data_IF_790721386670
#
_entry.id   IF_790721386670
#
_cell.length_a   1.000
_cell.length_b   1.000
_cell.length_c   1.000
_cell.angle_alpha   90.00
_cell.angle_beta   90.00
_cell.angle_gamma   90.00
#
_symmetry.space_group_name_H-M   'P 1'
#
loop_
_entity.id
_entity.type
_entity.pdbx_description
1 polymer ?
#
# COMPACT_ATOMS: atom_id res chain seq x y z
N UNK A 1 38.85 -30.13 0.18
CA UNK A 1 40.29 -30.13 0.88
C UNK A 1 40.03 -29.36 1.99
N UNK A 2 39.73 -29.41 2.99
CA UNK A 2 40.43 -28.67 4.53
C UNK A 2 38.69 -28.29 4.84
N UNK A 3 38.08 -28.54 5.73
CA UNK A 3 37.59 -29.21 7.07
C UNK A 3 38.21 -28.20 7.73
N UNK A 4 37.12 -27.35 9.12
CA UNK A 4 37.48 -27.07 10.44
C UNK A 4 36.04 -26.65 10.84
N UNK A 5 35.38 -27.73 11.88
CA UNK A 5 35.02 -28.09 12.90
C UNK A 5 35.19 -26.97 13.84
N UNK A 6 34.46 -27.30 14.67
CA UNK A 6 34.18 -27.01 16.17
C UNK A 6 34.55 -25.98 17.10
N UNK A 7 33.58 -25.69 17.96
CA UNK A 7 33.34 -25.90 19.47
C UNK A 7 32.22 -24.67 20.02
N UNK A 8 31.34 -25.56 20.85
CA UNK A 8 30.51 -25.72 21.56
C UNK A 8 30.98 -25.37 22.89
N UNK A 9 30.39 -24.58 24.16
CA UNK A 9 29.86 -24.39 25.38
C UNK A 9 28.81 -24.06 26.00
N UNK A 10 28.99 -25.34 26.37
CA UNK A 10 28.07 -25.30 28.07
C UNK A 10 27.75 -24.66 28.95
N UNK A 11 27.24 -24.39 29.56
CA UNK A 11 27.32 -24.17 31.30
C UNK A 11 25.82 -23.27 31.67
N UNK A 12 25.37 -23.43 31.86
CA UNK A 12 25.25 -24.22 33.64
C UNK A 12 24.26 -22.96 34.39
N UNK A 13 22.57 -23.90 34.91
CA UNK A 13 21.81 -23.89 35.70
C UNK A 13 21.92 -22.95 37.07
N UNK A 14 21.28 -21.96 37.90
CA UNK A 14 20.72 -21.83 39.22
C UNK A 14 19.77 -21.70 39.25
N UNK A 15 19.02 -22.39 39.83
CA UNK A 15 17.51 -22.55 40.27
C UNK A 15 17.55 -21.98 42.03
N UNK A 16 16.27 -20.88 42.21
CA UNK A 16 16.06 -20.63 43.74
C UNK A 16 14.67 -20.94 44.06
N UNK A 17 14.34 -21.32 45.25
CA UNK A 17 12.79 -21.11 45.22
C UNK A 17 13.05 -20.51 46.24
N UNK A 18 11.69 -19.62 46.25
CA UNK A 18 11.66 -18.69 47.36
C UNK A 18 9.98 -18.37 47.77
N UNK A 19 9.16 -18.93 48.26
CA UNK A 19 7.98 -19.11 49.25
C UNK A 19 7.63 -18.04 50.11
N UNK A 20 6.90 -17.18 50.39
CA UNK A 20 6.44 -16.57 51.43
C UNK A 20 4.98 -16.17 51.31
N UNK A 21 3.68 -16.62 51.87
CA UNK A 21 2.72 -16.43 52.09
C UNK A 21 2.63 -15.16 53.48
N UNK A 22 1.25 -14.64 53.22
CA UNK A 22 0.57 -13.86 54.09
C UNK A 22 -0.19 -13.13 53.46
N UNK A 23 -1.90 -13.14 53.37
CA UNK A 23 -2.95 -12.20 53.70
C UNK A 23 -2.80 -12.26 55.36
N UNK A 24 -3.82 -11.65 55.82
CA UNK A 24 -5.22 -10.66 54.91
C UNK A 24 -5.56 -9.39 55.65
N UNK A 25 -6.54 -8.26 55.21
CA UNK A 25 -7.78 -7.72 55.85
C UNK A 25 -7.13 -6.57 55.68
N UNK A 26 -8.36 -5.66 55.01
CA UNK A 26 -9.75 -4.76 55.34
C UNK A 26 -9.03 -3.48 55.27
N UNK A 27 -10.63 -2.97 54.86
CA UNK A 27 -10.81 -1.64 54.77
C UNK A 27 -11.38 -0.35 54.20
N UNK A 28 -11.95 0.17 53.25
CA UNK A 28 -12.33 1.41 53.30
C UNK A 28 -11.69 2.39 53.03
N UNK A 29 -11.79 2.93 51.72
CA UNK A 29 -12.24 4.55 51.68
C UNK A 29 -12.19 5.03 50.39
N UNK A 30 -13.81 5.05 49.58
CA UNK A 30 -13.66 5.79 48.63
C UNK A 30 -13.06 7.09 48.29
N UNK A 31 -12.05 7.71 46.88
CA UNK A 31 -12.14 8.77 46.76
C UNK A 31 -11.96 8.48 45.04
N UNK A 32 -13.05 8.65 44.16
CA UNK A 32 -12.86 8.69 42.83
C UNK A 32 -11.53 9.60 42.67
N UNK A 33 -10.37 9.08 41.48
CA UNK A 33 -9.17 9.52 40.83
C UNK A 33 -9.83 9.90 39.65
N UNK A 34 -9.90 10.74 39.30
CA UNK A 34 -10.31 11.62 38.12
C UNK A 34 -9.58 11.15 37.11
N UNK A 35 -8.88 10.49 36.29
CA UNK A 35 -8.01 9.64 35.80
C UNK A 35 -8.22 10.51 34.18
N UNK A 36 -7.70 11.56 34.18
CA UNK A 36 -7.36 12.51 32.62
C UNK A 36 -6.82 11.70 32.10
N UNK A 37 -7.35 10.89 31.25
CA UNK A 37 -7.38 10.03 29.85
C UNK A 37 -6.55 11.11 29.22
N UNK A 38 -5.52 11.24 29.07
CA UNK A 38 -4.35 11.83 28.01
C UNK A 38 -4.72 10.36 26.83
N UNK A 39 -5.59 11.49 25.94
CA UNK A 39 -6.37 10.73 24.77
C UNK A 39 -5.27 11.32 23.89
N UNK A 40 -4.29 10.35 23.31
CA UNK A 40 -3.11 9.88 22.35
C UNK A 40 -4.23 10.33 21.27
N UNK A 41 -4.23 11.65 19.78
CA UNK A 41 -5.09 11.24 19.50
C UNK A 41 -4.53 10.38 18.39
N UNK A 42 -5.70 9.63 18.25
CA UNK A 42 -5.09 8.73 17.21
C UNK A 42 -5.36 9.32 15.71
N UNK A 43 -4.26 10.28 15.13
CA UNK A 43 -4.25 10.74 14.13
C UNK A 43 -4.38 9.72 13.04
N UNK A 44 -5.04 8.44 12.95
CA UNK A 44 -5.00 8.05 11.51
C UNK A 44 -6.63 8.15 10.74
N UNK A 45 -6.32 9.36 10.06
CA UNK A 45 -7.41 9.83 9.33
C UNK A 45 -7.77 8.79 8.45
N UNK A 46 -9.32 7.99 8.73
CA UNK A 46 -9.28 6.89 7.98
C UNK A 46 -10.05 7.49 6.37
N UNK A 47 -9.42 8.85 6.10
CA UNK A 47 -9.85 9.31 4.81
C UNK A 47 -9.42 8.24 4.03
N UNK A 48 -10.28 7.86 3.21
CA UNK A 48 -10.02 7.37 1.62
C UNK A 48 -9.27 8.03 0.90
N UNK A 49 -8.19 7.56 0.18
CA UNK A 49 -7.51 8.06 -0.76
C UNK A 49 -8.95 8.38 -1.98
N UNK A 50 -8.83 9.77 -2.21
CA UNK A 50 -9.76 10.14 -3.16
C UNK A 50 -8.62 10.77 -5.02
N UNK A 51 -9.00 9.95 -5.65
CA UNK A 51 -8.53 10.02 -6.97
C UNK A 51 -9.07 11.47 -8.01
N UNK A 52 -9.95 11.84 -7.52
CA UNK A 52 -10.56 12.75 -8.24
C UNK A 52 -9.72 13.85 -7.83
N UNK A 53 -9.68 14.39 -6.68
CA UNK A 53 -8.21 15.33 -6.24
C UNK A 53 -6.99 15.07 -7.26
N UNK A 54 -6.54 13.92 -7.46
CA UNK A 54 -5.32 13.79 -8.45
C UNK A 54 -6.29 14.08 -9.95
N UNK A 55 -7.30 13.92 -10.20
CA UNK A 55 -8.13 14.42 -12.19
C UNK A 55 -7.36 16.48 -12.13
N UNK A 56 -7.79 16.76 -11.26
CA UNK A 56 -7.99 18.01 -10.88
C UNK A 56 -6.87 19.16 -11.02
N UNK A 57 -5.34 17.99 -10.88
CA UNK A 57 -4.22 18.30 -11.24
C UNK A 57 -3.35 17.60 -11.90
N UNK A 58 -4.20 16.88 -13.11
CA UNK A 58 -3.84 16.33 -14.03
C UNK A 58 -3.86 15.13 -14.05
N UNK A 59 -3.73 14.42 -13.49
CA UNK A 59 -4.26 12.79 -13.39
C UNK A 59 -5.23 12.37 -14.29
N UNK A 60 -5.06 11.08 -14.56
CA UNK A 60 -6.20 10.35 -15.53
C UNK A 60 -6.67 9.04 -15.61
N UNK A 61 -6.47 8.62 -14.20
CA UNK A 61 -6.63 7.49 -13.49
C UNK A 61 -8.36 7.01 -13.66
N UNK A 62 -9.29 7.61 -13.13
CA UNK A 62 -10.74 8.20 -13.42
C UNK A 62 -11.32 7.72 -14.77
N UNK A 63 -10.60 8.39 -15.17
CA UNK A 63 -11.47 8.27 -16.64
C UNK A 63 -11.11 7.66 -17.86
N UNK A 64 -9.45 7.05 -17.95
CA UNK A 64 -9.06 6.20 -18.53
C UNK A 64 -8.83 4.88 -18.12
N UNK A 65 -9.20 4.64 -16.37
CA UNK A 65 -9.07 3.12 -16.53
C UNK A 65 -9.60 2.68 -15.38
N UNK A 66 -11.22 3.46 -15.20
CA UNK A 66 -12.06 2.89 -14.12
C UNK A 66 -13.06 2.72 -15.42
N UNK A 67 -13.95 1.60 -14.40
CA UNK A 67 -14.89 0.86 -15.35
C UNK A 67 -15.50 0.89 -17.08
N UNK A 68 -14.25 0.52 -17.46
CA UNK A 68 -14.30 0.63 -18.93
C UNK A 68 -14.41 -0.75 -19.50
N UNK A 69 -15.26 -1.28 -20.44
CA UNK A 69 -15.69 -2.70 -21.32
C UNK A 69 -14.89 -3.01 -21.78
N UNK A 70 -14.83 -4.45 -22.30
CA UNK A 70 -13.78 -5.08 -23.31
C UNK A 70 -13.67 -4.45 -24.46
N UNK A 71 -14.64 -4.08 -24.91
CA UNK A 71 -15.05 -2.59 -26.08
C UNK A 71 -13.78 -2.21 -26.30
N UNK A 72 -14.42 -1.71 -24.86
CA UNK A 72 -13.44 -0.06 -25.06
C UNK A 72 -12.35 -0.46 -24.69
N UNK A 73 -11.25 -1.41 -24.29
CA UNK A 73 -10.20 -2.13 -24.31
C UNK A 73 -9.75 -2.33 -25.58
N UNK A 74 -10.43 -3.14 -25.88
CA UNK A 74 -9.82 -3.39 -27.70
C UNK A 74 -10.05 -2.07 -28.90
N UNK A 75 -10.86 -0.84 -28.63
CA UNK A 75 -10.32 0.50 -29.04
C UNK A 75 -9.57 1.09 -28.57
N UNK A 76 -9.09 1.23 -27.36
CA UNK A 76 -7.60 1.88 -27.18
C UNK A 76 -6.67 1.18 -27.56
N UNK A 77 -6.50 -0.05 -27.81
CA UNK A 77 -5.95 -0.79 -28.36
C UNK A 77 -5.01 -0.49 -29.25
N UNK A 78 -6.76 -0.28 -30.30
CA UNK A 78 -6.52 0.09 -31.54
C UNK A 78 -6.15 1.47 -31.89
N UNK A 79 -6.48 2.06 -31.19
CA UNK A 79 -6.09 4.04 -31.32
C UNK A 79 -4.82 4.39 -30.83
N UNK A 80 -3.98 3.46 -30.03
CA UNK A 80 -3.23 3.85 -29.13
C UNK A 80 -2.00 2.54 -29.50
N UNK A 81 -1.35 2.54 -30.39
CA UNK A 81 -0.41 2.02 -31.08
C UNK A 81 0.56 1.55 -29.95
N UNK A 82 1.06 2.23 -29.20
CA UNK A 82 2.01 2.47 -28.56
C UNK A 82 2.04 1.34 -27.01
N UNK A 83 0.77 1.27 -26.81
CA UNK A 83 0.85 0.21 -25.67
C UNK A 83 0.37 -0.85 -25.95
N UNK A 84 1.11 -1.41 -24.96
CA UNK A 84 0.89 -3.21 -25.11
C UNK A 84 -0.16 -4.22 -24.46
N UNK A 85 -0.90 -2.93 -23.56
CA UNK A 85 -1.91 -3.60 -23.19
C UNK A 85 -3.09 -2.44 -22.86
N UNK A 86 -4.24 -2.57 -22.30
CA UNK A 86 -5.27 -1.74 -22.01
C UNK A 86 -6.16 -2.48 -21.08
N UNK A 87 -6.41 -1.74 -19.84
CA UNK A 87 -6.55 -1.89 -18.53
C UNK A 87 -7.53 -1.46 -17.81
N UNK A 88 -8.66 -2.33 -16.90
CA UNK A 88 -9.56 -1.24 -16.03
C UNK A 88 -9.39 -1.77 -14.54
N UNK A 89 -9.69 -0.96 -14.22
CA UNK A 89 -10.05 -1.49 -12.49
C UNK A 89 -11.62 -2.23 -12.25
N UNK A 90 -12.06 -2.82 -11.56
CA UNK A 90 -13.21 -3.15 -10.99
C UNK A 90 -14.29 -2.44 -10.81
N UNK A 91 -13.93 -1.43 -10.43
CA UNK A 91 -14.27 0.06 -9.74
C UNK A 91 -13.39 1.13 -9.12
N UNK A 92 -13.87 2.01 -8.63
CA UNK A 92 -13.05 3.55 -7.95
C UNK A 92 -12.97 3.37 -7.42
N UNK A 93 -13.58 2.30 -6.08
CA UNK A 93 -13.46 1.98 -4.13
C UNK A 93 -11.89 0.96 -5.25
N UNK A 94 -11.56 -0.15 -5.54
CA UNK A 94 -10.66 -0.86 -5.86
C UNK A 94 -9.36 0.25 -6.19
N UNK A 95 -9.98 1.19 -7.17
CA UNK A 95 -8.40 2.00 -6.93
C UNK A 95 -8.03 2.97 -5.94
N UNK A 96 -8.87 3.21 -5.37
CA UNK A 96 -8.41 4.49 -4.50
C UNK A 96 -8.01 3.33 -3.36
N UNK A 97 -8.59 2.49 -2.93
CA UNK A 97 -7.88 1.60 -1.69
C UNK A 97 -6.21 1.06 -2.20
N UNK A 98 -6.12 0.40 -3.45
CA UNK A 98 -5.22 -0.05 -3.68
C UNK A 98 -4.17 0.90 -3.99
N UNK A 99 -4.64 2.03 -4.30
CA UNK A 99 -3.22 3.31 -4.44
C UNK A 99 -3.17 3.96 -2.93
N UNK A 100 -4.04 4.02 -2.31
CA UNK A 100 -3.33 3.90 -0.30
C UNK A 100 -2.33 2.93 0.21
N UNK A 101 -3.02 1.68 -0.25
CA UNK A 101 -2.31 0.19 0.18
C UNK A 101 -0.85 0.83 -0.25
N UNK A 102 -0.72 0.77 -1.54
CA UNK A 102 0.56 1.02 -2.47
C UNK A 102 1.51 2.59 -2.01
N UNK A 103 0.78 3.73 -1.57
CA UNK A 103 1.66 4.82 -0.78
C UNK A 103 1.88 4.21 0.47
N UNK A 104 1.48 3.77 1.45
CA UNK A 104 1.53 2.98 2.74
C UNK A 104 2.82 2.37 2.47
N UNK A 105 2.78 1.37 1.71
CA UNK A 105 3.71 0.30 1.37
C UNK A 105 5.18 0.63 1.32
N UNK A 106 5.25 1.64 -0.21
CA UNK A 106 6.16 2.25 -0.59
C UNK A 106 6.60 3.60 -0.20
N UNK A 107 6.32 4.15 0.95
CA UNK A 107 6.65 5.06 2.06
C UNK A 107 7.84 5.77 1.51
N UNK A 108 8.74 4.72 2.12
CA UNK A 108 10.05 4.94 2.23
C UNK A 108 10.89 5.57 0.77
N UNK A 109 9.96 4.47 -0.23
CA UNK A 109 10.63 4.72 -1.83
C UNK A 109 10.33 6.06 -1.97
N UNK A 110 9.11 6.83 -2.02
CA UNK A 110 8.44 8.10 -2.44
C UNK A 110 9.48 8.93 -1.40
N UNK A 111 9.54 8.60 0.18
CA UNK A 111 10.18 9.81 0.62
C UNK A 111 11.79 9.83 0.24
N UNK A 112 12.48 9.16 -0.58
CA UNK A 112 14.08 9.52 -1.29
C UNK A 112 13.79 10.20 -2.09
N UNK A 113 12.18 10.11 -3.01
CA UNK A 113 12.23 10.31 -4.09
C UNK A 113 11.78 12.09 -4.18
N UNK A 114 11.32 11.80 -3.14
CA UNK A 114 10.62 13.89 -3.08
C UNK A 114 11.55 14.34 -1.99
N UNK A 115 12.64 14.07 -2.09
CA UNK A 115 14.20 14.35 -1.43
C UNK A 115 15.14 15.09 -2.83
N UNK A 116 14.89 14.34 -4.05
CA UNK A 116 15.39 15.05 -5.16
C UNK A 116 14.81 16.26 -6.02
N UNK A 117 14.00 16.85 -5.06
CA UNK A 117 13.49 18.45 -5.74
C UNK A 117 12.89 18.14 -6.80
N UNK A 118 12.36 19.04 -7.28
CA UNK A 118 10.93 19.46 -7.71
C UNK A 118 11.06 19.08 -9.36
N UNK A 119 12.12 18.82 -9.84
CA UNK A 119 12.72 18.02 -11.17
C UNK A 119 12.57 16.96 -11.39
N UNK A 120 12.52 16.34 -10.39
CA UNK A 120 12.41 14.32 -10.42
C UNK A 120 11.41 13.66 -10.91
N UNK A 121 12.01 12.69 -11.93
CA UNK A 121 11.15 11.86 -12.77
C UNK A 121 9.89 11.14 -12.02
N UNK A 122 8.85 11.04 -12.78
CA UNK A 122 7.75 10.38 -12.71
C UNK A 122 8.13 9.32 -11.88
N UNK A 123 7.65 8.65 -10.53
CA UNK A 123 8.54 7.41 -9.87
C UNK A 123 6.56 6.69 -9.96
N UNK A 124 7.42 5.33 -10.55
CA UNK A 124 6.59 4.14 -10.61
C UNK A 124 6.53 2.67 -9.66
N UNK A 125 5.11 2.31 -9.07
CA UNK A 125 5.57 1.68 -8.25
C UNK A 125 4.55 0.86 -8.30
N UNK A 126 5.33 -0.54 -8.23
CA UNK A 126 4.63 -1.62 -8.52
C UNK A 126 3.60 -2.34 -7.15
N UNK A 127 2.66 -2.48 -7.06
CA UNK A 127 1.96 -2.94 -5.74
C UNK A 127 1.25 -3.96 -6.33
N UNK A 128 1.50 -5.52 -5.42
CA UNK A 128 0.69 -6.34 -4.92
C UNK A 128 -0.45 -6.70 -4.85
N UNK A 129 -1.68 -6.72 -4.99
CA UNK A 129 -2.71 -6.39 -4.28
C UNK A 129 -2.93 -7.80 -3.20
N UNK A 130 -2.78 -8.72 -3.96
CA UNK A 130 -3.12 -10.25 -3.07
C UNK A 130 -4.71 -10.38 -3.66
N UNK A 131 -5.20 -9.88 -4.20
CA UNK A 131 -7.05 -10.20 -4.56
C UNK A 131 -6.84 -9.58 -6.20
N UNK A 132 -8.05 -10.01 -6.39
CA UNK A 132 -8.53 -9.67 -7.88
C UNK A 132 -9.02 -7.63 -8.01
N UNK A 133 -8.17 -7.16 -8.77
CA UNK A 133 -8.43 -5.40 -8.56
C UNK A 133 -9.21 -4.93 -9.92
N UNK A 134 -8.72 -5.66 -10.83
CA UNK A 134 -9.59 -5.38 -12.39
C UNK A 134 -9.12 -6.14 -13.53
N UNK A 135 -9.04 -5.92 -14.77
CA UNK A 135 -8.50 -6.55 -15.55
C UNK A 135 -8.08 -5.71 -16.51
N UNK A 136 -7.11 -7.06 -17.50
CA UNK A 136 -5.82 -6.24 -18.61
C UNK A 136 -5.98 -6.99 -19.82
N UNK A 137 -6.68 -6.40 -21.27
CA UNK A 137 -6.42 -6.78 -21.87
C UNK A 137 -5.08 -6.56 -23.14
N UNK A 138 -4.20 -7.97 -23.30
CA UNK A 138 -2.86 -7.86 -24.24
C UNK A 138 -3.33 -7.41 -25.24
N UNK A 139 -2.32 -6.36 -26.26
CA UNK A 139 -2.76 -6.49 -27.67
C UNK A 139 -3.03 -7.99 -28.31
N UNK A 140 -3.61 -7.89 -29.04
CA UNK A 140 -3.55 -9.71 -29.69
C UNK A 140 -4.55 -10.84 -28.71
N UNK A 141 -4.59 -10.40 -27.57
CA UNK A 141 -5.35 -11.40 -27.16
C UNK A 141 -7.02 -11.38 -27.54
N UNK A 142 -7.36 -12.45 -27.07
CA UNK A 142 -9.20 -11.97 -27.31
C UNK A 142 -9.50 -11.87 -26.07
N UNK A 143 -9.55 -12.14 -25.26
CA UNK A 143 -10.09 -11.78 -24.13
C UNK A 143 -9.01 -11.21 -23.15
N UNK A 144 -9.79 -10.27 -21.99
CA UNK A 144 -8.74 -9.05 -20.49
C UNK A 144 -9.05 -10.20 -19.58
N UNK A 145 -7.41 -10.83 -18.86
CA UNK A 145 -7.10 -11.75 -18.06
C UNK A 145 -7.49 -10.51 -16.60
N UNK A 146 -7.79 -11.45 -15.32
CA UNK A 146 -8.22 -10.65 -13.94
C UNK A 146 -5.98 -10.36 -13.69
N UNK A 147 -6.11 -8.99 -12.91
CA UNK A 147 -4.83 -8.37 -12.52
C UNK A 147 -5.11 -8.48 -10.74
N UNK A 148 -4.38 -9.24 -10.51
CA UNK A 148 -3.69 -8.75 -8.73
C UNK A 148 -2.98 -8.10 -8.58
N UNK A 149 -2.03 -7.13 -9.34
CA UNK A 149 -1.01 -6.42 -9.66
C UNK A 149 -1.38 -5.20 -9.96
N UNK A 150 -0.83 -3.78 -9.63
CA UNK A 150 -0.98 -2.39 -9.73
C UNK A 150 0.20 -1.66 -10.09
N UNK A 151 0.35 -1.16 -10.79
CA UNK A 151 1.34 -0.03 -11.42
C UNK A 151 0.50 1.63 -10.74
N UNK A 152 1.13 2.55 -10.16
CA UNK A 152 0.93 3.51 -9.13
C UNK A 152 1.95 4.51 -9.83
N UNK A 153 1.74 5.39 -10.03
CA UNK A 153 2.76 6.59 -11.12
C UNK A 153 2.44 7.66 -10.68
N UNK A 154 3.72 8.53 -9.48
CA UNK A 154 3.44 9.52 -8.87
C UNK A 154 4.08 10.49 -10.12
N UNK A 155 3.75 11.66 -9.93
CA UNK A 155 4.37 13.03 -10.47
C UNK A 155 4.23 13.83 -9.58
N UNK A 156 6.10 14.92 -9.36
CA UNK A 156 5.94 16.08 -8.58
C UNK A 156 4.96 17.18 -9.18
N UNK A 157 4.94 17.49 -8.07
CA UNK A 157 4.22 18.84 -7.81
C UNK A 157 4.95 19.65 -6.45
N UNK A 158 5.23 21.19 -7.02
CA UNK A 158 6.15 21.40 -6.07
C UNK A 158 7.38 20.13 -5.42
N UNK A 159 6.84 20.59 -3.75
CA UNK A 159 7.40 19.56 -2.85
C UNK A 159 6.91 18.39 -2.71
N UNK A 160 5.17 18.27 -3.01
CA UNK A 160 4.62 16.99 -3.29
C UNK A 160 4.32 16.40 -3.91
N UNK A 161 3.31 15.04 -4.05
CA UNK A 161 3.11 14.94 -5.73
C UNK A 161 1.77 14.77 -5.55
N UNK A 162 1.17 14.05 -7.36
CA UNK A 162 -0.12 13.46 -7.04
C UNK A 162 -0.03 12.43 -8.00
N UNK A 163 -0.96 11.64 -7.82
CA UNK A 163 -1.20 10.29 -8.60
C UNK A 163 -1.91 11.05 -10.49
N UNK A 164 -0.34 10.74 -10.93
CA UNK A 164 -0.83 11.31 -12.25
C UNK A 164 -1.57 10.03 -13.18
N UNK A 165 -1.40 8.92 -12.81
CA UNK A 165 -1.92 7.42 -13.11
C UNK A 165 -2.31 6.15 -12.23
N UNK A 166 -3.04 5.06 -12.30
CA UNK A 166 -2.81 3.88 -11.91
C UNK A 166 -3.47 3.39 -12.83
N UNK A 167 -3.31 1.79 -12.80
CA UNK A 167 -3.91 0.63 -13.76
C UNK A 167 -3.59 -0.54 -12.85
N UNK A 168 -4.51 -1.54 -13.54
CA UNK A 168 -4.15 -2.83 -13.26
C UNK A 168 -3.01 -3.32 -13.90
N UNK A 169 -2.66 -4.78 -13.70
CA UNK A 169 -1.14 -5.14 -14.83
C UNK A 169 -1.14 -6.06 -14.59
N UNK A 170 -1.32 -7.05 -15.93
CA UNK A 170 -1.35 -8.43 -16.21
C UNK A 170 0.08 -8.92 -15.56
N UNK A 171 0.12 -10.12 -14.97
CA UNK A 171 1.35 -10.97 -14.95
C UNK A 171 1.81 -11.30 -16.03
N UNK A 172 2.91 -11.53 -16.36
CA UNK A 172 3.47 -12.05 -18.24
C UNK A 172 4.48 -12.78 -16.64
#
# INVERSE_FOLDING_TARGET
>A
MKFCTAALALCCSALLLGCGQKQPSESSSERPHETKDAGVPATHSDERYDLSKDEERGGHTLRKHVGRTDDQLRQRLQQERNISAASTWTDRTAAEETVQAALHAERGKIEKWTQRGERRPNLALHFYAGREIGRSLIRGASQAVPCTEAVVVLRADGDGFYVLTTYPEARE
#
